data_IF_903425515426
#
_entry.id   IF_903425515426
#
_cell.length_a   1.000
_cell.length_b   1.000
_cell.length_c   1.000
_cell.angle_alpha   90.00
_cell.angle_beta   90.00
_cell.angle_gamma   90.00
#
_symmetry.space_group_name_H-M   'P 1'
#
loop_
_entity.id
_entity.type
_entity.pdbx_description
1 polymer ?
#
# COMPACT_ATOMS: atom_id res chain seq x y z
N UNK A 1 6.53 -2.43 -19.54
CA UNK A 1 5.07 -1.37 -20.52
C UNK A 1 5.87 -0.26 -20.68
N UNK A 2 5.25 0.32 -22.00
CA UNK A 2 5.34 0.95 -22.87
C UNK A 2 3.87 2.27 -22.69
N UNK A 3 3.21 2.30 -21.47
CA UNK A 3 2.21 3.38 -21.37
C UNK A 3 2.71 4.36 -20.80
N UNK A 4 1.70 5.52 -21.47
CA UNK A 4 1.98 6.53 -20.48
C UNK A 4 0.67 7.00 -19.52
N UNK A 5 -0.07 5.60 -19.32
CA UNK A 5 -0.87 6.00 -18.32
C UNK A 5 -0.58 5.39 -16.76
N UNK A 6 -0.08 6.19 -15.91
CA UNK A 6 0.34 5.70 -14.83
C UNK A 6 -0.34 4.55 -14.66
N UNK A 7 0.85 3.79 -13.50
CA UNK A 7 -0.10 1.86 -13.05
C UNK A 7 -1.10 1.63 -12.51
N UNK A 8 -1.52 2.92 -11.88
CA UNK A 8 -2.60 2.17 -10.55
C UNK A 8 -4.04 2.43 -11.66
N UNK A 9 -4.04 3.42 -12.81
CA UNK A 9 -4.81 3.97 -13.67
C UNK A 9 -5.11 2.79 -14.94
N UNK A 10 -4.15 1.83 -14.73
CA UNK A 10 -4.76 0.50 -15.47
C UNK A 10 -6.32 -0.01 -14.91
N UNK A 11 -6.79 -0.30 -16.63
CA UNK A 11 -8.23 -0.79 -16.34
C UNK A 11 -8.00 -2.19 -16.38
N UNK A 12 -8.60 -2.77 -15.07
CA UNK A 12 -8.91 -4.43 -15.24
C UNK A 12 -10.63 -4.54 -15.20
N UNK A 13 -11.11 -5.44 -16.10
CA UNK A 13 -12.37 -5.53 -15.96
C UNK A 13 -13.46 -3.92 -15.84
N UNK A 14 -13.13 -3.00 -16.80
CA UNK A 14 -13.71 -2.01 -16.82
C UNK A 14 -13.49 -1.04 -15.86
N UNK A 15 -12.68 -1.18 -15.05
CA UNK A 15 -12.22 -0.30 -13.37
C UNK A 15 -10.63 0.06 -13.29
N UNK A 16 -10.47 1.02 -12.98
CA UNK A 16 -8.88 0.91 -12.51
C UNK A 16 -8.03 0.18 -11.12
N UNK A 17 -7.50 -0.21 -11.58
CA UNK A 17 -6.91 -1.33 -10.40
C UNK A 17 -6.81 -0.47 -9.08
N UNK A 18 -6.47 0.66 -9.20
CA UNK A 18 -6.27 1.47 -7.76
C UNK A 18 -7.92 1.31 -6.63
N UNK A 19 -9.13 1.59 -7.56
CA UNK A 19 -10.17 1.63 -7.48
C UNK A 19 -10.41 0.20 -6.26
N UNK A 20 -9.35 -1.08 -7.04
CA UNK A 20 -9.99 -2.34 -6.29
C UNK A 20 -9.37 -2.38 -5.46
N UNK A 21 -8.00 -1.72 -5.30
CA UNK A 21 -7.49 -1.89 -3.87
C UNK A 21 -7.73 -0.69 -2.59
N UNK A 22 -8.58 0.14 -2.97
CA UNK A 22 -9.55 1.26 -2.22
C UNK A 22 -10.65 0.91 -1.63
N UNK A 23 -11.19 -0.11 -2.47
CA UNK A 23 -12.73 -0.84 -2.19
C UNK A 23 -11.91 -2.13 -0.71
N UNK A 24 -10.78 -2.74 -1.31
CA UNK A 24 -11.38 -3.48 -0.30
C UNK A 24 -10.59 -2.91 1.13
N UNK A 25 -9.77 -1.84 1.10
CA UNK A 25 -9.67 -1.24 2.07
C UNK A 25 -10.71 -0.43 3.09
N UNK A 26 -11.95 -0.15 2.26
CA UNK A 26 -13.22 0.52 2.58
C UNK A 26 -14.42 -0.61 3.42
N UNK A 27 -13.72 -1.70 3.09
CA UNK A 27 -14.45 -3.49 4.16
C UNK A 27 -13.53 -3.63 5.44
N UNK A 28 -12.49 -2.58 5.22
CA UNK A 28 -11.37 -2.74 6.41
C UNK A 28 -11.65 -1.57 7.54
N UNK A 29 -11.73 -1.65 9.10
CA UNK A 29 -12.02 -0.86 9.79
C UNK A 29 -10.59 0.42 9.90
N UNK A 30 -10.35 0.82 8.59
CA UNK A 30 -9.28 1.84 8.12
C UNK A 30 -9.91 3.42 8.26
N UNK A 31 -9.82 4.06 9.26
CA UNK A 31 -9.94 5.24 9.53
C UNK A 31 -9.84 6.46 8.31
N UNK A 32 -8.77 6.27 7.37
CA UNK A 32 -8.09 6.93 6.91
C UNK A 32 -7.04 6.56 5.23
N UNK A 33 -7.18 7.41 3.93
CA UNK A 33 -5.78 6.58 3.39
C UNK A 33 -5.30 7.43 3.04
N UNK A 34 -3.85 7.86 2.51
CA UNK A 34 -2.86 8.61 2.20
C UNK A 34 -2.73 7.56 0.78
N UNK A 35 -3.09 7.95 -0.51
CA UNK A 35 -2.64 7.47 -2.06
C UNK A 35 -1.41 8.46 -2.26
N UNK A 36 0.18 7.68 -2.44
CA UNK A 36 1.01 7.99 -2.73
C UNK A 36 1.04 8.62 -4.12
N UNK A 37 1.06 9.31 -5.09
CA UNK A 37 1.05 9.70 -6.47
C UNK A 37 2.05 9.89 -6.79
N UNK A 38 2.83 9.51 -8.23
CA UNK A 38 3.80 9.92 -8.64
C UNK A 38 3.67 10.74 -10.34
N UNK A 39 4.02 10.37 -11.28
CA UNK A 39 3.91 10.84 -12.65
C UNK A 39 2.35 10.82 -12.55
N UNK A 40 1.77 11.83 -13.05
CA UNK A 40 0.32 11.76 -13.55
C UNK A 40 -0.51 11.73 -12.57
N UNK A 41 -0.12 12.34 -11.55
CA UNK A 41 -1.27 12.62 -10.21
C UNK A 41 -2.49 12.98 -10.34
N UNK A 42 -2.38 14.24 -11.20
CA UNK A 42 -4.02 14.95 -11.81
C UNK A 42 -5.00 13.88 -12.17
N UNK A 43 -4.07 13.00 -12.72
CA UNK A 43 -5.57 12.40 -13.62
C UNK A 43 -6.05 10.82 -12.42
N UNK A 44 -4.75 10.35 -11.58
CA UNK A 44 -5.30 9.76 -9.98
C UNK A 44 -5.97 10.73 -9.09
N UNK A 45 -6.02 12.13 -8.73
CA UNK A 45 -6.75 12.81 -7.87
C UNK A 45 -8.06 12.90 -8.52
N UNK A 46 -8.18 13.18 -9.61
CA UNK A 46 -9.25 13.29 -10.77
C UNK A 46 -10.50 11.77 -10.77
N UNK A 47 -9.39 10.70 -10.53
CA UNK A 47 -10.41 9.98 -10.63
C UNK A 47 -11.04 9.56 -9.20
N UNK A 48 -9.98 9.45 -8.12
CA UNK A 48 -10.31 9.24 -7.01
C UNK A 48 -11.76 10.55 -6.21
N UNK A 49 -11.74 11.26 -6.65
CA UNK A 49 -12.49 12.67 -6.62
C UNK A 49 -14.16 12.13 -7.58
N UNK A 50 -14.04 11.15 -8.63
CA UNK A 50 -15.04 10.61 -9.42
C UNK A 50 -15.97 9.46 -9.21
N UNK A 51 -14.90 8.74 -8.59
CA UNK A 51 -14.94 6.93 -8.81
C UNK A 51 -14.31 6.92 -7.19
N UNK A 52 -13.82 7.40 -6.25
CA UNK A 52 -13.69 6.96 -5.33
C UNK A 52 -14.58 6.46 -4.30
N UNK A 53 -13.70 5.20 -3.00
CA UNK A 53 -15.12 4.93 -2.13
C UNK A 53 -15.47 5.93 -1.68
N UNK A 54 -16.02 5.18 -0.70
CA UNK A 54 -16.76 6.12 1.03
C UNK A 54 -15.72 6.08 2.29
N UNK A 55 -14.31 6.49 1.32
CA UNK A 55 -13.35 6.42 2.81
C UNK A 55 -12.37 7.97 2.67
N UNK A 56 -12.47 8.24 3.59
CA UNK A 56 -11.76 9.38 3.51
C UNK A 56 -9.97 9.28 2.95
N UNK A 57 -10.09 9.91 1.64
CA UNK A 57 -8.57 9.44 0.95
C UNK A 57 -7.91 11.16 0.81
N UNK A 58 -6.45 11.13 1.02
CA UNK A 58 -6.27 11.98 0.93
C UNK A 58 -4.70 11.42 0.28
N UNK A 59 -4.11 12.61 -0.78
CA UNK A 59 -3.08 12.18 -1.46
C UNK A 59 -1.98 13.44 -1.69
N UNK A 60 -0.37 12.72 -1.48
CA UNK A 60 0.51 13.29 -1.55
C UNK A 60 1.41 12.89 -2.84
N UNK A 61 2.28 13.41 -3.47
CA UNK A 61 2.87 13.79 -4.65
C UNK A 61 4.63 13.44 -4.63
N UNK A 62 4.84 11.88 -4.89
CA UNK A 62 6.29 11.88 -4.66
C UNK A 62 7.42 12.24 -5.96
N UNK A 63 7.90 13.37 -5.53
CA UNK A 63 8.26 14.28 -6.93
C UNK A 63 9.30 13.63 -7.54
N UNK A 64 10.15 12.38 -6.76
CA UNK A 64 11.32 11.65 -6.98
C UNK A 64 10.98 10.74 -6.46
N UNK A 65 10.87 9.74 -7.83
CA UNK A 65 10.57 8.30 -7.18
C UNK A 65 11.65 7.55 -7.06
N UNK A 66 12.34 7.66 -5.65
CA UNK A 66 13.42 7.24 -5.07
C UNK A 66 13.07 5.65 -4.53
N UNK A 67 12.46 4.80 -4.81
CA UNK A 67 11.51 3.76 -4.73
C UNK A 67 10.48 3.77 -3.86
N UNK A 68 10.42 2.47 -3.40
CA UNK A 68 8.89 1.89 -2.18
C UNK A 68 9.24 2.90 -1.10
N UNK A 69 10.32 2.58 -0.09
CA UNK A 69 10.67 3.20 1.34
C UNK A 69 10.19 5.16 1.05
N UNK A 70 11.00 5.38 0.23
CA UNK A 70 10.67 6.36 -0.24
C UNK A 70 9.18 7.18 -0.39
N UNK A 71 8.44 6.42 -0.83
CA UNK A 71 6.78 6.10 -1.11
C UNK A 71 6.69 6.47 0.10
N UNK A 72 6.76 5.70 0.99
CA UNK A 72 6.14 5.71 2.24
C UNK A 72 6.63 6.66 3.21
N UNK A 73 7.56 7.04 2.91
CA UNK A 73 8.05 8.13 4.11
C UNK A 73 6.88 9.24 3.69
N UNK A 74 7.24 9.48 2.32
CA UNK A 74 6.29 10.92 1.77
C UNK A 74 4.72 10.77 2.49
N UNK A 75 4.47 8.90 2.12
CA UNK A 75 3.18 8.72 2.76
C UNK A 75 2.83 9.30 4.00
N UNK A 76 3.47 9.05 4.87
CA UNK A 76 3.64 9.80 6.08
C UNK A 76 3.43 10.86 6.64
N UNK A 77 4.25 12.24 5.38
CA UNK A 77 3.59 13.17 5.71
C UNK A 77 2.26 13.22 5.45
N UNK A 78 1.23 13.04 4.89
CA UNK A 78 0.20 12.57 4.76
C UNK A 78 -0.88 12.77 6.11
N UNK A 79 -0.19 12.20 7.20
CA UNK A 79 -0.30 11.96 8.13
C UNK A 79 0.00 12.45 9.41
N UNK A 80 0.79 13.80 8.91
CA UNK A 80 1.82 14.32 10.21
C UNK A 80 0.72 14.46 11.31
N UNK A 81 -0.46 15.05 11.28
CA UNK A 81 -1.28 15.73 12.14
C UNK A 81 -2.07 14.89 13.02
N UNK A 82 -1.78 13.31 12.91
CA UNK A 82 -2.07 12.13 13.53
C UNK A 82 -1.64 11.36 14.18
N UNK A 83 0.51 11.49 13.60
CA UNK A 83 0.98 10.77 14.33
C UNK A 83 2.06 11.66 14.99
N UNK A 84 1.45 13.14 15.09
CA UNK A 84 2.67 14.27 16.20
C UNK A 84 2.24 13.74 17.24
N UNK A 85 3.42 13.21 18.38
CA UNK A 85 2.86 13.24 19.61
C UNK A 85 2.81 12.39 20.42
N UNK A 86 1.88 11.41 19.75
CA UNK A 86 1.16 9.91 20.61
C UNK A 86 1.55 8.59 19.67
N UNK A 87 2.34 8.14 20.86
CA UNK A 87 2.94 6.54 20.43
C UNK A 87 2.16 5.78 20.29
N UNK A 88 0.63 6.06 20.97
CA UNK A 88 -0.27 5.28 20.59
C UNK A 88 -1.04 5.35 19.17
N UNK A 89 -0.64 6.48 17.98
CA UNK A 89 -1.42 6.75 17.08
C UNK A 89 -1.41 5.96 16.16
N UNK A 90 -1.71 4.54 16.05
CA UNK A 90 -2.40 3.57 15.87
C UNK A 90 -0.99 2.79 14.71
N UNK A 91 -1.77 1.62 13.77
CA UNK A 91 -0.95 0.85 13.22
C UNK A 91 -1.17 1.35 11.64
N UNK A 92 0.25 1.45 11.04
CA UNK A 92 0.04 1.88 9.50
C UNK A 92 0.12 1.03 8.82
N UNK A 93 -1.03 0.49 7.55
CA UNK A 93 -1.02 -0.32 6.85
C UNK A 93 -0.91 0.46 5.33
N UNK A 94 0.63 -0.73 4.68
CA UNK A 94 1.34 0.15 3.25
C UNK A 94 0.49 -1.11 2.60
N UNK A 95 0.40 -0.45 1.06
CA UNK A 95 0.05 -1.23 0.02
C UNK A 95 -0.12 -0.87 -0.74
N UNK A 96 0.40 -1.75 -1.88
CA UNK A 96 1.09 -1.33 -3.32
C UNK A 96 -0.17 -0.82 -4.02
N UNK A 97 -0.46 0.04 -4.85
CA UNK A 97 -1.70 0.39 -5.86
C UNK A 97 -1.72 -0.02 -6.69
N UNK A 98 -1.71 -1.30 -7.35
CA UNK A 98 -1.62 -2.34 -8.54
C UNK A 98 -1.56 -3.69 -7.81
N UNK A 99 -1.75 -4.07 -6.66
CA UNK A 99 -2.40 -5.39 -6.46
C UNK A 99 -4.15 -5.53 -6.56
N UNK A 100 -5.01 -5.72 -7.27
CA UNK A 100 -6.37 -5.55 -7.27
C UNK A 100 -7.06 -6.44 -7.24
N UNK A 101 -6.21 -7.49 -6.91
CA UNK A 101 -7.04 -9.01 -6.09
C UNK A 101 -6.80 -8.93 -4.58
N UNK A 102 -5.86 -8.28 -4.28
CA UNK A 102 -5.93 -8.25 -2.44
C UNK A 102 -7.64 -8.39 -1.92
N UNK A 103 -7.74 -9.17 -1.20
CA UNK A 103 -8.92 -9.29 -0.19
C UNK A 103 -8.88 -8.41 1.25
N UNK A 104 -10.23 -8.06 1.38
CA UNK A 104 -10.53 -7.76 2.72
C UNK A 104 -9.94 -8.64 3.93
N UNK A 105 -10.26 -9.76 3.89
CA UNK A 105 -10.18 -11.25 4.37
C UNK A 105 -8.52 -10.98 4.95
N UNK A 106 -7.81 -10.82 3.78
CA UNK A 106 -6.38 -10.82 3.85
C UNK A 106 -5.66 -9.96 4.43
N UNK A 107 -6.16 -8.47 4.61
CA UNK A 107 -5.71 -7.28 5.13
C UNK A 107 -6.09 -7.40 6.74
N UNK A 108 -7.38 -7.59 6.92
CA UNK A 108 -7.58 -8.14 8.25
C UNK A 108 -6.26 -9.09 8.63
N UNK A 109 -6.39 -10.40 8.29
CA UNK A 109 -5.47 -11.46 9.04
C UNK A 109 -4.21 -10.69 9.35
N UNK A 110 -4.06 -9.72 8.42
CA UNK A 110 -2.20 -9.41 8.46
C UNK A 110 -2.02 -8.42 9.67
N UNK A 111 -3.39 -7.38 10.21
CA UNK A 111 -3.79 -6.75 10.94
C UNK A 111 -3.58 -7.14 12.28
N UNK A 112 -4.24 -8.53 12.10
CA UNK A 112 -4.80 -9.30 13.16
C UNK A 112 -3.35 -9.90 13.89
N UNK A 113 -2.35 -10.62 12.94
CA UNK A 113 -1.24 -10.99 12.89
C UNK A 113 -0.15 -9.77 13.61
N UNK A 114 -0.41 -8.86 12.95
CA UNK A 114 0.72 -7.66 13.43
C UNK A 114 0.47 -7.29 15.08
N UNK A 115 -0.79 -7.25 15.07
CA UNK A 115 -1.31 -6.49 16.11
C UNK A 115 -1.19 -7.88 17.68
N UNK A 116 -1.59 -9.47 17.61
CA UNK A 116 -1.26 -10.02 18.25
C UNK A 116 0.69 -10.28 18.67
N UNK A 117 1.16 -10.46 16.91
CA UNK A 117 2.89 -10.64 17.78
C UNK A 117 3.27 -9.81 18.30
N UNK A 118 2.75 -8.14 18.21
CA UNK A 118 2.81 -7.04 18.78
C UNK A 118 4.46 -7.00 17.94
N UNK A 119 4.79 -7.40 16.96
CA UNK A 119 6.06 -6.73 15.90
C UNK A 119 6.03 -5.04 15.65
N UNK A 120 7.04 -5.11 15.42
CA UNK A 120 7.55 -3.59 15.05
C UNK A 120 7.07 -3.43 13.09
N UNK A 121 6.86 -4.46 12.96
CA UNK A 121 6.55 -4.73 11.39
C UNK A 121 6.14 -6.05 10.99
N UNK A 122 5.34 -6.28 10.32
CA UNK A 122 4.61 -7.41 9.76
C UNK A 122 4.61 -7.33 8.42
N UNK A 123 4.83 -8.32 7.53
CA UNK A 123 5.12 -8.50 6.16
C UNK A 123 4.16 -9.39 5.65
N UNK A 124 3.42 -9.32 4.72
CA UNK A 124 2.40 -10.40 3.73
C UNK A 124 3.70 -10.56 2.60
N UNK A 125 3.65 -12.06 2.24
CA UNK A 125 4.42 -12.82 1.82
C UNK A 125 3.80 -13.88 0.65
N UNK A 126 4.21 -14.30 -0.16
CA UNK A 126 3.76 -15.20 -1.29
C UNK A 126 4.90 -16.55 -1.81
N UNK A 127 4.02 -17.83 -1.66
CA UNK A 127 5.55 -18.29 -2.22
C UNK A 127 4.59 -18.86 -3.61
N UNK A 128 5.56 -18.90 -4.37
CA UNK A 128 5.58 -18.86 -5.77
C UNK A 128 6.87 -19.50 -6.58
N UNK A 129 6.32 -20.68 -7.69
CA UNK A 129 7.08 -21.57 -7.84
C UNK A 129 8.28 -21.14 -8.95
N UNK A 130 8.24 -20.11 -9.39
CA UNK A 130 8.72 -19.05 -10.06
C UNK A 130 9.19 -17.69 -9.45
N UNK A 131 9.92 -17.29 -8.76
CA UNK A 131 9.67 -15.78 -8.50
C UNK A 131 10.54 -14.92 -8.78
N UNK A 132 11.13 -15.51 -10.24
CA UNK A 132 11.82 -14.37 -11.21
C UNK A 132 11.13 -13.05 -11.13
N UNK A 133 12.08 -11.71 -11.01
CA UNK A 133 11.27 -10.81 -10.90
C UNK A 133 10.48 -9.79 -9.70
N UNK A 134 10.39 -11.09 -8.75
CA UNK A 134 10.03 -10.19 -7.32
C UNK A 134 11.08 -10.13 -6.18
N UNK A 135 11.04 -9.62 -5.19
CA UNK A 135 11.78 -9.72 -3.98
C UNK A 135 11.83 -10.42 -3.72
N UNK A 136 12.91 -10.43 -2.76
CA UNK A 136 13.09 -12.22 -1.93
C UNK A 136 13.09 -11.79 -0.11
N UNK A 137 11.39 -12.31 0.33
CA UNK A 137 12.32 -12.12 1.91
C UNK A 137 13.11 -13.58 2.55
N UNK A 138 14.25 -13.00 2.81
CA UNK A 138 15.45 -13.84 3.68
C UNK A 138 15.02 -13.94 5.02
N UNK A 139 14.66 -14.90 5.60
CA UNK A 139 14.33 -15.47 6.85
C UNK A 139 15.68 -15.77 7.65
N UNK A 140 15.96 -15.38 8.67
CA UNK A 140 16.82 -15.73 9.79
C UNK A 140 16.79 -17.18 10.26
N UNK A 141 17.59 -17.62 11.47
CA UNK A 141 17.64 -18.71 11.52
C UNK A 141 16.30 -19.13 12.68
N UNK A 142 15.60 -17.82 13.44
CA UNK A 142 14.53 -17.80 14.40
C UNK A 142 13.20 -17.57 13.41
N UNK A 143 13.54 -18.02 12.40
CA UNK A 143 12.08 -17.56 11.50
C UNK A 143 11.35 -15.79 11.17
N UNK A 144 12.33 -15.17 12.19
CA UNK A 144 12.38 -13.60 11.20
C UNK A 144 12.71 -13.45 10.04
N UNK A 145 12.60 -12.11 9.89
CA UNK A 145 12.86 -11.89 8.43
C UNK A 145 14.16 -10.88 8.90
N UNK A 146 15.00 -11.00 8.35
CA UNK A 146 16.71 -10.81 8.33
C UNK A 146 16.84 -9.82 7.56
N UNK A 147 16.27 -9.74 5.94
CA UNK A 147 16.52 -8.58 4.97
C UNK A 147 15.51 -8.79 3.54
N UNK A 148 15.37 -7.97 2.43
CA UNK A 148 14.38 -7.93 1.61
C UNK A 148 15.71 -7.96 0.83
N UNK A 149 15.71 -9.15 -0.09
CA UNK A 149 16.63 -8.72 -1.91
C UNK A 149 15.66 -8.17 -2.88
N UNK A 150 16.13 -6.88 -3.58
CA UNK A 150 15.36 -6.66 -4.47
C UNK A 150 15.98 -7.39 -5.71
N UNK A 151 14.95 -7.18 -6.86
CA UNK A 151 15.76 -8.19 -7.92
C UNK A 151 16.40 -6.83 -9.13
#
# INVERSE_FOLDING_TARGET
MRSQRPKPLHILCGRPMLLYVLDALSDCPVERAVVVVGHGAERVTKMLQEDGPDLVIDHVEQRVQAGTGDAVSVGLTGLEDEIDGDLDAGDVLVLPGDTPLLRPATIAALVDEHRESGAAATLLSARVDDPHGYGRVVRGKDGGVHHIVEH
#
